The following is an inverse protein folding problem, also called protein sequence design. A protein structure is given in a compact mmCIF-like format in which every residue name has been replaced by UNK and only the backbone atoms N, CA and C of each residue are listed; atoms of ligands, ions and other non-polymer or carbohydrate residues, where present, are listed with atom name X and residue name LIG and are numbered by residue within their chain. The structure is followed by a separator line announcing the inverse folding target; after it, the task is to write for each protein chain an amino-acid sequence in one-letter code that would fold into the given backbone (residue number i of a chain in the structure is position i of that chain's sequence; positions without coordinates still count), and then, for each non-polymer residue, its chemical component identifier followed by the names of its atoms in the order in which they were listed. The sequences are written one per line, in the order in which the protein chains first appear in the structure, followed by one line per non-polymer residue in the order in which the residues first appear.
data_IF_446503536822
#
_entry.id   IF_446503536822
#
_cell.length_a   1.000
_cell.length_b   1.000
_cell.length_c   1.000
_cell.angle_alpha   90.00
_cell.angle_beta   90.00
_cell.angle_gamma   90.00
#
_symmetry.space_group_name_H-M   'P 1'
#
loop_
_entity.id
_entity.type
_entity.pdbx_description
1 polymer ?
#
# COMPACT_ATOMS: atom_id res chain seq x y z
N UNK A 1 -7.31 -4.74 -16.72
CA UNK A 1 -6.43 -3.85 -16.32
C UNK A 1 -6.68 -4.30 -14.85
N UNK A 2 -5.33 -5.15 -14.20
CA UNK A 2 -5.64 -5.61 -12.98
C UNK A 2 -4.35 -5.42 -12.12
N UNK A 3 -5.10 -4.56 -10.85
CA UNK A 3 -4.25 -4.15 -9.69
C UNK A 3 -3.69 -4.76 -8.92
N UNK A 4 -2.64 -5.33 -7.99
CA UNK A 4 -2.43 -5.76 -6.71
C UNK A 4 -2.64 -4.73 -5.73
N UNK A 5 -2.87 -5.37 -4.58
CA UNK A 5 -3.10 -4.48 -3.68
C UNK A 5 -2.58 -4.74 -2.24
N UNK A 6 -1.39 -4.22 -1.41
CA UNK A 6 -0.88 -4.61 -0.29
C UNK A 6 -0.64 -3.21 0.51
N UNK A 7 -0.81 -3.85 1.82
CA UNK A 7 -0.47 -2.65 3.16
C UNK A 7 -0.06 -3.41 4.00
N UNK A 8 0.60 -1.83 5.09
CA UNK A 8 0.69 -2.45 6.34
C UNK A 8 1.60 -3.70 6.53
N UNK A 9 2.91 -3.58 5.59
CA UNK A 9 3.64 -4.53 5.41
C UNK A 9 5.02 -4.83 6.51
N UNK A 10 4.93 -3.32 7.63
CA UNK A 10 5.90 -3.87 8.43
C UNK A 10 7.23 -3.88 8.68
N UNK A 11 7.69 -4.25 7.46
CA UNK A 11 9.10 -4.47 7.04
C UNK A 11 10.54 -4.05 7.94
N UNK A 12 10.82 -4.94 8.93
CA UNK A 12 12.12 -4.54 9.94
C UNK A 12 11.20 -4.71 11.52
N UNK A 13 9.62 -5.35 11.23
CA UNK A 13 8.86 -5.57 12.67
C UNK A 13 9.71 -7.07 13.44
N UNK A 14 10.00 -7.00 14.26
CA UNK A 14 10.69 -8.13 15.48
C UNK A 14 9.99 -8.84 16.15
N UNK A 15 8.74 -7.39 17.00
CA UNK A 15 8.24 -8.13 17.85
C UNK A 15 9.48 -8.27 18.87
N UNK A 16 8.35 -9.23 19.71
CA UNK A 16 8.82 -9.95 21.25
C UNK A 16 10.03 -11.04 21.01
N UNK A 17 9.88 -11.88 19.83
CA UNK A 17 10.70 -13.07 19.65
C UNK A 17 11.82 -13.06 18.64
N UNK A 18 12.90 -14.12 18.84
CA UNK A 18 13.31 -14.18 17.95
C UNK A 18 13.26 -14.82 16.71
N UNK A 19 13.54 -14.25 15.62
CA UNK A 19 13.18 -14.50 14.12
C UNK A 19 12.01 -13.76 13.44
N UNK A 20 11.35 -13.00 14.53
CA UNK A 20 9.86 -12.65 13.43
C UNK A 20 10.09 -11.76 12.80
N UNK A 21 11.33 -10.72 12.42
CA UNK A 21 12.09 -10.02 11.50
C UNK A 21 12.15 -11.01 10.09
N UNK A 22 12.91 -11.90 10.08
CA UNK A 22 12.92 -13.10 9.10
C UNK A 22 11.77 -13.21 8.60
N UNK A 23 10.86 -13.94 9.63
CA UNK A 23 9.51 -14.20 8.79
C UNK A 23 8.87 -13.32 8.11
N UNK A 24 8.39 -11.75 8.51
CA UNK A 24 7.90 -10.87 7.65
C UNK A 24 8.56 -10.45 6.47
N UNK A 25 10.15 -10.49 6.57
CA UNK A 25 10.67 -10.81 5.27
C UNK A 25 10.03 -11.49 4.40
N UNK A 26 10.28 -13.22 4.58
CA UNK A 26 9.57 -14.40 4.21
C UNK A 26 8.18 -14.15 3.76
N UNK A 27 7.76 -13.83 4.38
CA UNK A 27 6.12 -13.54 3.48
C UNK A 27 5.98 -12.57 2.87
N UNK A 28 6.86 -11.24 2.83
CA UNK A 28 6.31 -10.16 1.87
C UNK A 28 7.13 -10.72 0.43
N UNK A 29 8.55 -11.65 0.61
CA UNK A 29 8.88 -11.96 -0.37
C UNK A 29 8.16 -13.05 -1.16
N UNK A 30 7.32 -14.09 -0.38
CA UNK A 30 6.53 -15.02 -0.92
C UNK A 30 5.39 -14.20 -1.61
N UNK A 31 4.65 -13.13 -1.04
CA UNK A 31 3.70 -12.36 -1.94
C UNK A 31 3.96 -11.61 -2.83
N UNK A 32 5.32 -11.30 -2.73
CA UNK A 32 5.57 -10.70 -4.26
C UNK A 32 6.33 -11.65 -5.21
N UNK A 33 6.41 -12.61 -5.31
CA UNK A 33 6.62 -13.88 -6.02
C UNK A 33 5.13 -14.56 -6.28
N UNK A 34 4.42 -14.23 -6.01
CA UNK A 34 3.06 -14.81 -6.33
C UNK A 34 2.21 -13.72 -7.28
N UNK A 35 2.54 -12.16 -6.74
CA UNK A 35 2.14 -11.13 -7.30
C UNK A 35 2.27 -11.01 -8.79
N UNK A 36 3.88 -11.57 -9.17
CA UNK A 36 4.62 -11.79 -10.07
C UNK A 36 3.67 -12.92 -11.15
N UNK A 37 3.63 -14.22 -10.55
CA UNK A 37 2.89 -14.76 -11.34
C UNK A 37 1.17 -14.65 -11.52
N UNK A 38 0.64 -13.95 -11.24
CA UNK A 38 -0.47 -13.39 -11.10
C UNK A 38 -0.58 -11.98 -12.35
N UNK A 39 0.58 -11.77 -12.97
CA UNK A 39 0.68 -10.54 -13.59
C UNK A 39 -0.31 -9.47 -13.30
N UNK A 40 0.06 -8.69 -12.32
CA UNK A 40 -0.73 -7.25 -12.33
C UNK A 40 -0.12 -6.11 -13.54
N UNK A 41 -0.71 -5.45 -13.49
CA UNK A 41 -0.43 -3.89 -14.48
C UNK A 41 -0.12 -3.16 -13.77
N UNK A 42 -0.34 -3.26 -12.46
CA UNK A 42 -0.35 -1.92 -11.27
C UNK A 42 0.15 -2.36 -9.83
N UNK A 43 1.45 -2.41 -9.02
CA UNK A 43 0.85 -2.92 -7.69
C UNK A 43 1.23 -1.55 -6.63
N UNK A 44 0.16 -1.46 -5.77
CA UNK A 44 -0.22 -0.38 -4.95
C UNK A 44 0.13 -0.70 -3.38
N UNK A 45 1.08 -0.18 -2.97
CA UNK A 45 1.36 -0.70 -1.41
C UNK A 45 0.44 0.84 -0.64
N UNK A 46 -0.11 0.77 0.05
CA UNK A 46 -1.17 1.78 0.83
C UNK A 46 -0.78 2.33 1.73
N UNK A 47 0.72 2.17 2.41
CA UNK A 47 1.32 2.73 3.31
C UNK A 47 1.86 1.59 4.63
N UNK A 48 2.63 2.05 5.45
CA UNK A 48 3.47 1.28 6.39
C UNK A 48 4.11 -0.13 5.83
N UNK A 49 4.75 0.63 4.75
CA UNK A 49 5.66 0.01 4.32
C UNK A 49 7.00 -0.76 5.27
N UNK A 50 7.45 -0.13 6.33
CA UNK A 50 8.29 -0.37 7.22
C UNK A 50 8.21 0.11 8.34
N UNK A 51 7.94 -0.99 9.32
CA UNK A 51 7.81 -0.93 10.73
C UNK A 51 8.03 0.37 11.94
N UNK A 52 9.34 0.97 11.46
CA UNK A 52 10.04 2.04 12.10
C UNK A 52 10.23 3.06 10.94
N UNK A 53 11.06 4.66 11.00
CA UNK A 53 11.13 4.97 9.76
C UNK A 53 12.92 5.23 10.19
N UNK A 54 13.13 4.22 10.80
CA UNK A 54 14.60 3.91 11.26
C UNK A 54 14.51 2.54 10.97
N UNK A 55 15.16 1.45 10.34
CA UNK A 55 15.29 -0.12 9.72
C UNK A 55 16.49 0.28 9.30
N UNK A 56 17.16 -1.70 9.55
CA UNK A 56 18.04 -2.39 9.16
C UNK A 56 18.50 -2.32 7.57
N UNK A 57 19.36 -2.63 7.14
CA UNK A 57 19.78 -2.28 5.75
C UNK A 57 18.83 -4.12 5.17
N UNK A 58 18.24 -4.71 5.85
CA UNK A 58 17.50 -6.00 5.31
C UNK A 58 15.88 -6.11 5.29
N UNK A 59 15.28 -5.13 5.82
CA UNK A 59 13.77 -4.68 4.93
C UNK A 59 14.21 -4.26 3.49
N UNK A 60 15.19 -2.73 3.42
CA UNK A 60 15.03 -2.43 2.36
C UNK A 60 16.02 -2.93 1.38
N UNK A 61 17.11 -3.85 1.44
CA UNK A 61 17.46 -4.86 0.49
C UNK A 61 16.28 -5.69 0.15
N UNK A 62 15.23 -6.45 1.10
CA UNK A 62 14.39 -7.46 0.56
C UNK A 62 13.78 -6.71 -0.23
N UNK A 63 12.86 -5.46 0.28
CA UNK A 63 12.04 -4.43 -0.81
C UNK A 63 12.68 -4.43 -2.16
N UNK A 64 13.91 -3.99 -2.22
CA UNK A 64 14.46 -3.36 -3.56
C UNK A 64 14.82 -4.75 -4.31
N UNK A 65 14.85 -6.04 -3.89
CA UNK A 65 15.71 -7.43 -4.99
C UNK A 65 14.14 -7.90 -4.93
N UNK A 66 12.65 -7.99 -3.86
CA UNK A 66 11.35 -8.14 -4.87
C UNK A 66 10.99 -7.56 -6.21
N UNK A 67 10.85 -5.99 -5.37
CA UNK A 67 10.38 -5.33 -7.17
C UNK A 67 10.94 -5.18 -7.67
N UNK A 68 12.65 -5.76 -7.58
CA UNK A 68 13.65 -5.75 -9.00
C UNK A 68 12.82 -6.75 -9.86
N UNK A 69 12.98 -8.31 -9.13
CA UNK A 69 12.57 -9.34 -9.80
C UNK A 69 11.35 -9.18 -10.30
N UNK A 70 10.14 -8.68 -9.82
CA UNK A 70 8.85 -8.47 -10.27
C UNK A 70 8.78 -7.48 -11.44
N UNK A 71 9.68 -6.37 -11.48
CA UNK A 71 9.69 -5.92 -13.01
C UNK A 71 10.65 -6.66 -13.71
N UNK A 72 11.34 -7.53 -13.46
CA UNK A 72 11.92 -8.23 -14.42
C UNK A 72 11.15 -9.37 -14.97
N UNK A 73 10.41 -9.75 -14.56
CA UNK A 73 9.31 -10.69 -14.79
C UNK A 73 8.39 -10.03 -15.36
N UNK A 74 7.91 -8.90 -15.18
CA UNK A 74 7.04 -8.22 -15.60
C UNK A 74 6.99 -6.49 -16.25
N UNK A 75 8.01 -7.03 -17.26
CA UNK A 75 8.16 -5.33 -18.23
C UNK A 75 7.05 -4.74 -18.08
N UNK A 76 6.95 -3.43 -17.73
CA UNK A 76 6.09 -2.36 -17.85
C UNK A 76 5.03 -2.08 -16.28
N UNK A 77 5.46 -3.31 -15.34
CA UNK A 77 4.34 -3.08 -13.88
C UNK A 77 5.04 -2.09 -13.29
N UNK A 78 3.80 -0.88 -12.99
CA UNK A 78 4.45 0.14 -11.99
C UNK A 78 4.00 -0.62 -10.60
N UNK A 79 5.14 0.59 -9.37
CA UNK A 79 5.27 0.09 -8.12
C UNK A 79 4.82 1.56 -7.49
N UNK A 80 3.51 1.54 -6.98
CA UNK A 80 3.24 2.84 -6.37
C UNK A 80 3.09 2.73 -4.95
N UNK A 81 3.63 3.74 -3.96
CA UNK A 81 3.37 3.29 -2.87
C UNK A 81 2.90 5.10 -2.20
N UNK A 82 1.89 4.57 -1.27
CA UNK A 82 1.43 5.91 -0.64
C UNK A 82 1.94 5.80 1.05
N UNK A 83 2.71 6.44 1.34
CA UNK A 83 3.44 6.55 2.60
C UNK A 83 2.17 6.47 4.01
N UNK A 84 2.10 5.29 4.93
CA UNK A 84 1.85 5.19 6.28
C UNK A 84 2.22 5.87 7.15
N UNK A 85 1.50 5.70 8.39
CA UNK A 85 1.99 6.48 9.55
C UNK A 85 3.05 6.24 10.31
N UNK A 86 3.79 4.92 10.48
CA UNK A 86 5.06 4.15 10.76
C UNK A 86 6.19 4.65 9.96
N UNK A 87 6.00 4.60 8.70
CA UNK A 87 7.03 5.07 7.37
C UNK A 87 7.38 7.06 7.42
N UNK A 88 6.82 7.82 8.26
CA UNK A 88 6.87 8.94 8.52
C UNK A 88 8.40 9.69 9.44
N UNK A 89 9.51 9.84 9.36
CA UNK A 89 10.58 10.13 10.01
C UNK A 89 9.61 11.26 11.48
N UNK A 90 10.32 10.87 12.82
CA UNK A 90 10.26 11.87 13.87
C UNK A 90 10.29 13.31 13.26
N UNK A 91 11.67 13.53 13.06
CA UNK A 91 12.17 14.82 12.92
C UNK A 91 11.66 15.43 11.34
N UNK A 92 11.15 16.35 11.61
CA UNK A 92 10.41 16.98 10.24
C UNK A 92 11.65 17.32 9.50
N UNK A 93 11.59 16.75 7.68
CA UNK A 93 12.22 17.16 6.44
C UNK A 93 13.16 15.95 6.71
N UNK A 94 13.74 15.28 7.63
CA UNK A 94 14.47 13.80 7.55
C UNK A 94 13.75 13.10 6.60
N UNK A 95 15.17 12.26 6.00
CA UNK A 95 14.76 11.46 5.31
C UNK A 95 14.92 9.97 5.14
N UNK A 96 13.81 9.46 5.19
CA UNK A 96 13.49 7.64 5.78
C UNK A 96 13.79 7.12 4.81
N UNK A 97 13.74 5.31 5.18
CA UNK A 97 13.66 4.31 3.68
C UNK A 97 12.96 4.19 2.90
N UNK A 98 11.93 5.08 3.17
CA UNK A 98 10.70 5.30 1.37
C UNK A 98 11.59 6.14 0.58
N UNK A 99 12.53 6.82 1.11
CA UNK A 99 13.02 7.78 0.20
C UNK A 99 14.14 6.80 -0.85
N UNK A 100 15.14 6.25 -0.22
CA UNK A 100 15.53 5.32 -0.92
C UNK A 100 15.15 4.05 -1.55
N UNK A 101 13.85 3.41 -0.77
CA UNK A 101 13.07 2.74 -2.05
C UNK A 101 12.08 3.31 -3.30
N UNK A 102 12.13 4.81 -3.10
CA UNK A 102 11.16 5.70 -3.78
C UNK A 102 12.11 6.13 -4.96
N UNK A 103 13.84 6.03 -5.21
CA UNK A 103 15.01 5.99 -5.89
C UNK A 103 15.23 4.84 -6.74
N UNK A 104 14.25 3.89 -6.41
CA UNK A 104 13.93 2.71 -7.38
C UNK A 104 13.21 3.09 -8.61
N UNK A 105 13.87 2.32 -10.10
CA UNK A 105 13.68 2.05 -10.90
C UNK A 105 12.37 1.85 -11.14
N UNK A 106 10.61 2.64 -11.75
CA UNK A 106 9.33 2.16 -11.67
C UNK A 106 8.76 1.83 -10.20
N UNK A 107 9.51 2.94 -9.25
CA UNK A 107 8.91 2.59 -8.11
C UNK A 107 8.20 4.86 -7.92
N UNK A 108 7.19 4.76 -7.65
CA UNK A 108 6.34 6.32 -7.28
C UNK A 108 6.30 6.04 -6.06
N UNK A 109 6.51 6.99 -5.30
CA UNK A 109 6.18 7.42 -3.62
C UNK A 109 5.24 8.59 -3.49
N UNK A 110 4.53 8.94 -2.79
CA UNK A 110 4.43 9.82 -2.07
C UNK A 110 4.47 9.60 -0.56
N UNK A 111 5.15 10.87 0.25
CA UNK A 111 5.36 10.66 1.29
C UNK A 111 4.88 12.00 1.88
N UNK A 112 4.64 13.01 1.66
CA UNK A 112 4.14 14.26 2.73
C UNK A 112 2.49 15.02 1.99
N UNK A 113 2.81 14.76 0.62
CA UNK A 113 1.98 15.52 0.07
C UNK A 113 0.81 14.44 -0.79
N UNK A 114 -0.34 14.98 -1.38
CA UNK A 114 -1.02 14.02 -2.18
C UNK A 114 -0.26 14.46 -3.38
N UNK A 115 -0.17 13.07 -3.96
CA UNK A 115 0.65 12.79 -5.65
C UNK A 115 -0.60 12.08 -6.76
N UNK A 116 -0.67 12.66 -7.79
CA UNK A 116 -1.19 12.19 -8.97
C UNK A 116 -0.10 11.73 -10.12
N UNK A 117 -0.34 10.21 -10.82
CA UNK A 117 0.23 9.80 -11.36
C UNK A 117 -0.55 9.28 -12.22
N UNK A 118 0.03 10.08 -14.06
CA UNK A 118 -0.50 9.43 -14.61
C UNK A 118 0.03 8.36 -15.21
N UNK A 119 -0.04 6.85 -15.39
CA UNK A 119 0.33 5.42 -16.23
C UNK A 119 0.03 4.85 -17.66
N UNK A 120 0.46 4.34 -18.11
CA UNK A 120 0.01 3.22 -19.33
C UNK A 120 -0.42 4.16 -20.01
N UNK A 121 0.46 5.01 -21.03
CA UNK A 121 -0.13 5.87 -21.92
C UNK A 121 -1.13 7.03 -22.17
N UNK A 122 -1.37 7.16 -20.99
CA UNK A 122 -2.67 8.71 -20.07
C UNK A 122 -3.79 7.63 -19.80
N UNK A 123 -3.59 6.11 -19.70
CA UNK A 123 -4.82 5.26 -19.61
C UNK A 123 -5.27 5.41 -18.16
N UNK A 124 -4.34 5.51 -16.99
CA UNK A 124 -4.34 5.28 -15.89
C UNK A 124 -3.88 6.36 -15.21
N UNK A 125 -4.88 6.90 -14.31
CA UNK A 125 -4.48 7.97 -13.35
C UNK A 125 -4.76 7.20 -11.85
N UNK A 126 -3.53 7.48 -11.22
CA UNK A 126 -3.66 7.18 -9.73
C UNK A 126 -3.15 8.03 -8.52
N UNK A 127 -3.95 8.28 -8.20
CA UNK A 127 -4.19 9.28 -6.94
C UNK A 127 -3.95 9.17 -5.71
N UNK A 128 -2.30 8.98 -5.05
CA UNK A 128 -1.92 9.08 -3.82
C UNK A 128 -2.11 9.75 -2.70
N UNK A 129 -2.53 9.63 -1.69
CA UNK A 129 -2.93 10.10 -0.59
C UNK A 129 -2.13 9.05 0.73
N UNK A 130 -1.09 9.58 0.62
CA UNK A 130 0.10 9.56 2.29
C UNK A 130 -0.67 10.50 3.48
N UNK A 131 -0.19 9.16 4.85
CA UNK A 131 -0.92 9.55 5.98
C UNK A 131 -0.85 10.85 6.48
N UNK A 132 0.39 11.47 6.04
CA UNK A 132 0.43 12.77 6.74
C UNK A 132 -0.46 14.13 5.53
N UNK A 133 -0.40 13.94 4.96
CA UNK A 133 -1.75 14.59 4.11
C UNK A 133 -2.99 14.00 3.82
N UNK A 134 -3.45 13.27 4.29
CA UNK A 134 -4.62 12.60 5.06
C UNK A 134 -4.85 13.67 7.03
N UNK A 135 -3.41 13.72 7.07
CA UNK A 135 -3.50 14.16 8.71
C UNK A 135 -3.93 15.72 8.32
N UNK A 136 -3.84 16.37 7.58
CA UNK A 136 -2.95 17.75 7.43
C UNK A 136 -4.77 18.23 6.66
N UNK A 137 -5.92 18.02 6.21
CA UNK A 137 -6.61 17.96 6.10
C UNK A 137 -8.11 17.23 6.39
N UNK A 138 -9.01 18.14 6.86
CA UNK A 138 -10.51 17.31 7.07
C UNK A 138 -11.11 16.76 6.47
N UNK A 139 -10.79 17.98 5.08
CA UNK A 139 -11.69 17.17 4.01
C UNK A 139 -10.79 17.28 2.82
N UNK A 140 -10.60 16.42 2.22
CA UNK A 140 -9.53 16.30 0.84
C UNK A 140 -10.28 16.50 -0.25
N UNK A 141 -9.86 17.43 -1.17
CA UNK A 141 -10.33 17.37 -2.48
C UNK A 141 -10.00 17.24 -3.27
N UNK A 142 -10.22 15.74 -3.57
CA UNK A 142 -9.56 14.97 -4.86
C UNK A 142 -10.35 14.13 -5.19
N UNK A 143 -10.77 13.87 -6.98
CA UNK A 143 -11.60 13.47 -7.79
C UNK A 143 -10.88 12.54 -8.70
N UNK A 144 -11.34 11.41 -9.63
CA UNK A 144 -10.74 10.94 -10.56
C UNK A 144 -10.77 12.07 -11.52
N UNK A 145 -9.89 11.73 -12.32
CA UNK A 145 -9.20 12.49 -13.47
C UNK A 145 -10.35 11.94 -14.70
N UNK A 146 -11.05 13.07 -15.35
CA UNK A 146 -11.94 12.22 -16.47
C UNK A 146 -11.12 12.52 -17.87
N UNK A 147 -10.03 12.43 -18.07
CA UNK A 147 -9.48 11.93 -19.04
C UNK A 147 -8.53 10.51 -19.40
N UNK A 148 -8.30 9.84 -18.09
CA UNK A 148 -7.90 8.79 -17.68
C UNK A 148 -9.42 7.66 -18.21
N UNK A 149 -8.86 6.86 -18.46
CA UNK A 149 -9.74 5.60 -18.75
C UNK A 149 -10.09 5.14 -17.28
N UNK A 150 -8.85 4.85 -16.64
CA UNK A 150 -9.06 3.88 -15.12
C UNK A 150 -8.83 4.81 -13.98
N UNK A 151 -9.70 5.08 -12.98
CA UNK A 151 -9.23 5.68 -12.13
C UNK A 151 -8.87 4.99 -10.47
N UNK A 152 -7.55 4.96 -10.04
CA UNK A 152 -6.81 4.33 -8.53
C UNK A 152 -7.31 5.32 -7.38
N UNK A 153 -7.84 5.05 -6.52
CA UNK A 153 -7.32 5.85 -5.42
C UNK A 153 -6.47 5.20 -4.15
N UNK A 154 -4.94 5.65 -3.90
CA UNK A 154 -4.80 4.74 -2.77
C UNK A 154 -4.46 5.55 -1.62
N UNK A 155 -4.16 5.07 -0.35
CA UNK A 155 -5.02 5.69 0.90
C UNK A 155 -4.18 5.09 2.16
N UNK A 156 -3.31 5.70 3.46
CA UNK A 156 -3.35 5.33 4.25
C UNK A 156 -3.90 5.82 5.52
N UNK A 157 -5.56 5.47 5.69
CA UNK A 157 -6.04 6.51 6.90
C UNK A 157 -7.13 5.28 6.90
N UNK A 158 -7.67 5.69 7.90
CA UNK A 158 -8.70 4.65 8.82
C UNK A 158 -10.17 5.52 8.67
N UNK A 159 -11.13 4.54 7.83
CA UNK A 159 -12.08 5.88 8.00
C UNK A 159 -13.19 6.06 9.03
N UNK A 160 -13.92 6.74 8.82
CA UNK A 160 -15.00 7.41 9.93
C UNK A 160 -16.04 6.41 9.80
N UNK A 161 -15.67 5.54 11.38
CA UNK A 161 -16.69 4.24 11.74
C UNK A 161 -17.48 5.07 12.75
N UNK A 162 -17.98 6.21 12.52
CA UNK A 162 -18.35 6.93 13.73
C UNK A 162 -17.79 7.63 14.91
N UNK A 163 -16.28 7.83 14.32
CA UNK A 163 -15.35 8.51 14.96
C UNK A 163 -16.01 9.68 14.38
N UNK A 164 -15.81 11.12 15.03
CA UNK A 164 -16.46 12.35 14.96
C UNK A 164 -15.55 12.69 14.83
N UNK A 165 -14.10 12.40 14.16
CA UNK A 165 -12.50 13.08 13.64
C UNK A 165 -11.54 12.43 13.10
N UNK A 166 -12.44 11.59 12.16
CA UNK A 166 -11.94 10.77 10.72
C UNK A 166 -11.57 11.47 9.37
N UNK A 167 -11.17 11.31 8.72
CA UNK A 167 -10.82 12.14 7.42
C UNK A 167 -11.65 11.66 6.90
N UNK A 168 -12.25 12.71 6.04
CA UNK A 168 -13.43 12.62 5.28
C UNK A 168 -12.74 12.23 3.58
N UNK A 169 -12.70 11.39 3.37
CA UNK A 169 -11.95 10.58 1.89
C UNK A 169 -13.39 10.75 0.51
N UNK A 170 -12.90 11.03 0.06
CA UNK A 170 -14.23 11.00 -1.16
C UNK A 170 -13.60 9.55 -1.81
N UNK A 171 -14.68 8.66 -1.65
CA UNK A 171 -14.97 7.43 -1.97
C UNK A 171 -15.63 7.12 -3.24
N UNK A 172 -16.18 7.41 -3.70
CA UNK A 172 -16.88 7.61 -4.94
C UNK A 172 -16.32 7.95 -6.45
N UNK A 173 -16.40 7.53 -7.30
CA UNK A 173 -16.21 8.01 -8.90
C UNK A 173 -15.20 7.00 -9.31
N UNK A 174 -14.10 6.14 -8.01
CA UNK A 174 -12.96 5.60 -8.29
C UNK A 174 -13.35 4.17 -9.05
N UNK A 175 -12.59 3.94 -9.92
CA UNK A 175 -12.59 2.82 -10.22
C UNK A 175 -11.91 1.53 -9.63
N UNK A 176 -11.11 1.57 -8.25
CA UNK A 176 -10.77 1.29 -7.17
C UNK A 176 -10.02 2.17 -6.10
N UNK A 177 -10.45 1.53 -4.91
CA UNK A 177 -9.48 2.37 -3.76
C UNK A 177 -8.90 1.62 -3.28
N UNK A 178 -7.46 1.69 -2.87
CA UNK A 178 -6.61 0.64 -2.04
C UNK A 178 -6.61 1.62 -0.61
N UNK A 179 -6.90 0.90 0.44
CA UNK A 179 -6.92 1.82 1.45
C UNK A 179 -5.95 0.52 2.51
N UNK A 180 -4.81 1.21 3.23
CA UNK A 180 -4.24 0.49 4.39
C UNK A 180 -4.47 1.71 5.46
N UNK A 181 -4.19 0.88 7.19
CA UNK A 181 -4.42 1.08 8.42
C UNK A 181 -4.80 0.07 8.82
N UNK A 182 -6.13 -0.76 7.99
CA UNK A 182 -6.52 -2.00 9.25
C UNK A 182 -5.29 -3.03 8.46
N UNK A 183 -5.14 -3.69 9.54
CA UNK A 183 -4.30 -5.02 8.99
C UNK A 183 -5.03 -6.28 9.21
N UNK A 184 -6.48 -6.07 8.46
CA UNK A 184 -7.70 -6.79 8.32
C UNK A 184 -8.46 -6.62 7.18
N UNK A 185 -8.17 -7.55 6.01
CA UNK A 185 -8.45 -7.41 5.15
C UNK A 185 -10.22 -7.28 5.47
N UNK A 186 -10.63 -6.20 4.41
CA UNK A 186 -12.36 -5.84 4.68
C UNK A 186 -12.54 -5.23 3.71
N UNK A 187 -13.83 -5.51 3.02
CA UNK A 187 -14.59 -4.92 2.06
C UNK A 187 -15.21 -4.00 2.81
N UNK A 188 -15.09 -2.75 2.19
CA UNK A 188 -15.56 -1.43 2.67
C UNK A 188 -17.27 -0.89 1.62
N UNK A 189 -17.07 -1.14 0.12
CA UNK A 189 -18.02 -1.21 -0.52
C UNK A 189 -17.28 -2.01 -1.75
N UNK A 190 -17.77 -2.46 -2.80
CA UNK A 190 -17.83 -3.07 -4.32
C UNK A 190 -16.51 -2.89 -4.61
N UNK A 191 -16.00 -1.73 -4.86
CA UNK A 191 -14.61 -1.49 -4.77
C UNK A 191 -13.37 -0.74 -3.94
N UNK A 192 -13.60 -0.56 -2.92
CA UNK A 192 -13.11 0.21 -1.59
C UNK A 192 -12.70 -1.10 -0.52
N UNK A 193 -11.31 -1.33 -0.66
CA UNK A 193 -10.99 -2.76 0.67
C UNK A 193 -9.99 -2.21 1.29
N UNK A 194 -9.49 -2.92 2.11
CA UNK A 194 -8.81 -2.62 3.03
C UNK A 194 -7.76 -3.85 2.43
N UNK A 195 -7.15 -4.05 2.46
CA UNK A 195 -6.07 -5.45 1.42
C UNK A 195 -5.38 -6.10 3.18
N UNK A 196 -5.27 -5.37 4.27
CA UNK A 196 -4.80 -5.82 5.49
C UNK A 196 -3.59 -6.03 5.62
N UNK A 197 -2.66 -6.99 6.65
CA UNK A 197 -1.21 -6.83 6.59
C UNK A 197 -1.03 -8.31 6.03
N UNK A 198 0.25 -8.25 5.67
CA UNK A 198 0.82 -9.52 5.05
C UNK A 198 1.14 -10.39 6.12
N UNK A 199 1.04 -10.01 7.70
CA UNK A 199 1.46 -11.04 8.82
C UNK A 199 1.16 -10.08 10.06
N UNK A 200 0.82 -11.21 10.64
CA UNK A 200 0.54 -10.75 12.25
C UNK A 200 1.76 -9.80 13.27
N UNK A 201 1.82 -8.75 13.08
CA UNK A 201 2.38 -7.34 13.33
C UNK A 201 1.66 -6.69 14.21
N UNK A 202 0.51 -6.19 14.37
CA UNK A 202 -0.06 -5.33 14.92
C UNK A 202 -0.11 -5.48 16.38
N UNK A 203 -0.01 -4.13 17.18
CA UNK A 203 -0.29 -3.56 18.24
C UNK A 203 -1.00 -5.12 19.21
N UNK A 204 -2.01 -5.81 18.97
CA UNK A 204 -2.25 -6.83 19.78
C UNK A 204 -2.19 -8.26 18.53
N UNK A 205 -1.29 -8.79 19.11
CA UNK A 205 -1.26 -10.06 17.97
C UNK A 205 -2.84 -11.29 18.04
N UNK A 206 -3.48 -10.90 19.51
CA UNK A 206 -4.48 -11.64 19.85
C UNK A 206 -5.68 -11.66 18.96
N UNK A 207 -5.77 -10.17 18.40
CA UNK A 207 -7.18 -9.94 17.81
C UNK A 207 -6.45 -10.67 16.58
N UNK A 208 -5.58 -10.60 15.93
CA UNK A 208 -5.58 -10.66 14.31
C UNK A 208 -5.07 -12.32 14.37
N UNK A 209 -5.45 -13.01 15.42
CA UNK A 209 -5.09 -14.45 15.63
C UNK A 209 -5.47 -15.32 14.08
N UNK A 210 -6.53 -15.15 14.24
CA UNK A 210 -8.08 -15.72 13.84
C UNK A 210 -8.28 -14.54 12.62
N UNK A 211 -7.66 -13.85 11.74
CA UNK A 211 -7.54 -13.10 10.60
C UNK A 211 -6.58 -13.43 9.77
N UNK A 212 -7.30 -14.00 8.27
CA UNK A 212 -6.52 -14.59 7.03
C UNK A 212 -5.90 -13.35 7.08
N UNK A 213 -4.81 -13.66 6.23
CA UNK A 213 -3.53 -12.40 6.11
C UNK A 213 -3.24 -12.65 4.36
N UNK A 214 -2.93 -11.79 4.22
CA UNK A 214 -2.92 -11.98 2.15
C UNK A 214 -2.35 -10.44 1.93
N UNK A 215 -2.87 -10.97 0.06
CA UNK A 215 -2.93 -9.25 -0.21
C UNK A 215 -4.14 -9.55 -1.39
N UNK A 216 -4.50 -8.28 -1.89
CA UNK A 216 -6.07 -8.14 -3.02
C UNK A 216 -5.70 -7.92 -3.66
N UNK A 217 -6.37 -9.04 -5.24
CA UNK A 217 -6.24 -8.58 -6.88
C UNK A 217 -7.18 -7.76 -6.82
N UNK A 218 -7.41 -6.82 -7.95
CA UNK A 218 -8.63 -5.89 -8.32
C UNK A 218 -8.76 -6.25 -9.92
N UNK A 219 -9.90 -6.42 -10.69
CA UNK A 219 -9.80 -6.34 -11.34
C UNK A 219 -10.71 -4.84 -12.53
N UNK A 220 -9.72 -4.06 -13.12
CA UNK A 220 -10.91 -2.36 -12.88
C UNK A 220 -12.02 -2.85 -14.03
N UNK A 221 -11.76 -3.72 -15.01
CA UNK A 221 -13.04 -3.71 -16.25
C UNK A 221 -14.19 -4.79 -15.83
N UNK A 222 -14.21 -5.55 -14.56
CA UNK A 222 -14.58 -6.40 -13.85
C UNK A 222 -15.38 -6.29 -12.68
N UNK A 223 -14.84 -5.49 -11.88
CA UNK A 223 -14.94 -4.78 -10.81
C UNK A 223 -14.36 -6.04 -9.44
N UNK A 224 -13.88 -6.98 -10.03
CA UNK A 224 -13.75 -8.02 -9.55
C UNK A 224 -12.59 -7.98 -8.56
N UNK A 225 -12.69 -8.39 -7.00
CA UNK A 225 -11.82 -8.29 -6.12
C UNK A 225 -11.54 -10.18 -5.60
N UNK A 226 -10.39 -9.96 -4.94
CA UNK A 226 -9.72 -11.58 -4.85
C UNK A 226 -8.97 -11.27 -3.83
N UNK A 227 -9.44 -11.90 -2.32
CA UNK A 227 -8.10 -11.83 -1.72
C UNK A 227 -6.96 -12.92 -1.58
N UNK A 228 -6.37 -13.47 -1.46
CA UNK A 228 -4.81 -13.91 -1.40
C UNK A 228 -4.48 -14.25 -0.58
N UNK A 229 -4.47 -15.54 0.48
CA UNK A 229 -4.32 -15.61 1.50
C UNK A 229 -2.54 -16.18 1.25
#
# INVERSE_FOLDING_TARGET
MKVAHLSDLHLGYAGAGPGRAGDVLRVFENAMGRISELGPDLVVIAGDVFDHPEVTASPIATFSRSVRALRDSLPGVAVVVAAGARDIPFEAGAHGPLMVIGALPGVEVATTAVRRLVLHDGQLAVTLLPHPAVMASRSLKVSPDRKAKWNVLVAHAALASGRSHAPAIPLQGWDYVALGSSHAYTRVAERVCYSGSLERGGADPWEEAAIDKGFVTAQLDSGEVTLWP
#
